data_IF_017207884998
#
_entry.id   IF_017207884998
#
_cell.length_a   1.000
_cell.length_b   1.000
_cell.length_c   1.000
_cell.angle_alpha   90.00
_cell.angle_beta   90.00
_cell.angle_gamma   90.00
#
_symmetry.space_group_name_H-M   'P 1'
#
loop_
_entity.id
_entity.type
_entity.pdbx_description
1 polymer ?
#
# COMPACT_ATOMS: atom_id res chain seq x y z
N UNK A 1 -18.48 -17.09 -7.70
CA UNK A 1 -18.25 -16.10 -7.04
C UNK A 1 -18.04 -14.45 -8.10
N UNK A 2 -17.93 -13.62 -7.73
CA UNK A 2 -17.66 -12.21 -7.83
C UNK A 2 -16.16 -11.34 -7.88
N UNK A 3 -15.78 -11.18 -9.01
CA UNK A 3 -14.11 -10.22 -8.66
C UNK A 3 -14.74 -8.79 -8.29
N UNK A 4 -14.50 -8.25 -7.13
CA UNK A 4 -14.66 -6.90 -7.48
C UNK A 4 -12.93 -6.47 -6.84
N UNK A 5 -12.81 -5.13 -7.78
CA UNK A 5 -11.80 -4.10 -7.32
C UNK A 5 -12.44 -3.18 -6.73
N UNK A 6 -11.74 -2.22 -5.68
CA UNK A 6 -11.98 -0.90 -5.24
C UNK A 6 -10.84 -0.40 -5.00
N UNK A 7 -11.17 1.25 -5.42
CA UNK A 7 -10.02 1.80 -4.50
C UNK A 7 -10.62 2.69 -3.20
N UNK A 8 -9.59 2.53 -2.70
CA UNK A 8 -10.50 3.08 -0.87
C UNK A 8 -8.99 3.79 -0.15
N UNK A 9 -10.03 5.14 0.38
CA UNK A 9 -9.22 6.18 0.80
C UNK A 9 -9.14 5.97 2.61
N UNK A 10 -8.09 5.54 2.97
CA UNK A 10 -8.35 5.36 4.51
C UNK A 10 -9.03 4.37 4.63
N UNK A 11 -9.22 3.21 4.93
CA UNK A 11 -9.97 2.11 5.11
C UNK A 11 -9.43 2.30 6.88
N UNK A 12 -10.61 2.32 7.63
CA UNK A 12 -10.81 1.58 9.14
C UNK A 12 -10.18 0.36 9.14
N UNK A 13 -9.95 0.14 10.23
CA UNK A 13 -8.94 -1.42 10.39
C UNK A 13 -9.91 -2.54 10.07
N UNK A 14 -11.76 -2.38 10.81
CA UNK A 14 -12.13 -3.29 10.64
C UNK A 14 -12.79 -3.71 8.71
N UNK A 15 -12.46 -2.38 7.97
CA UNK A 15 -12.50 -2.27 6.95
C UNK A 15 -11.49 -2.65 6.06
N UNK A 16 -10.26 -2.64 6.12
CA UNK A 16 -8.74 -3.34 6.07
C UNK A 16 -8.78 -4.53 6.50
N UNK A 17 -9.70 -5.37 7.37
CA UNK A 17 -9.73 -7.11 7.63
C UNK A 17 -10.35 -7.49 6.40
N UNK A 18 -11.53 -7.11 5.86
CA UNK A 18 -12.06 -7.58 4.95
C UNK A 18 -11.50 -8.41 3.51
N UNK A 19 -10.12 -7.25 3.25
CA UNK A 19 -9.73 -7.39 1.74
C UNK A 19 -9.06 -8.66 1.97
N UNK A 20 -9.27 -9.55 0.65
CA UNK A 20 -8.60 -10.74 0.72
C UNK A 20 -6.88 -10.07 -0.02
N UNK A 21 -6.95 -9.19 -0.76
CA UNK A 21 -5.43 -9.00 -1.34
C UNK A 21 -5.54 -7.14 -1.47
N UNK A 22 -4.13 -6.89 -1.23
CA UNK A 22 -4.20 -5.36 -0.82
C UNK A 22 -3.37 -5.25 -1.89
N UNK A 23 -3.09 -4.35 -2.93
CA UNK A 23 -2.59 -3.21 -4.01
C UNK A 23 -2.13 -1.80 -3.26
N UNK A 24 -0.80 -1.75 -3.15
CA UNK A 24 -0.73 -0.36 -2.54
C UNK A 24 0.54 0.28 -3.50
N UNK A 25 -0.16 1.42 -4.25
CA UNK A 25 0.68 2.37 -4.91
C UNK A 25 1.46 3.65 -4.28
N UNK A 26 2.64 4.18 -5.07
CA UNK A 26 3.47 5.23 -5.07
C UNK A 26 3.69 5.75 -6.38
N UNK A 27 3.10 7.10 -6.55
CA UNK A 27 3.69 8.12 -7.87
C UNK A 27 3.77 6.71 -8.86
N UNK A 28 2.67 5.80 -9.18
CA UNK A 28 2.56 4.75 -10.14
C UNK A 28 3.63 3.71 -10.27
N UNK A 29 3.85 3.35 -8.97
CA UNK A 29 5.07 2.77 -8.64
C UNK A 29 4.73 1.60 -7.79
N UNK A 30 4.24 -0.02 -8.13
CA UNK A 30 3.86 -1.10 -6.94
C UNK A 30 4.74 -0.72 -5.90
N UNK A 31 4.06 -0.27 -4.54
CA UNK A 31 5.42 -0.66 -3.20
C UNK A 31 4.49 -1.91 -2.53
N UNK A 32 3.38 -2.84 -3.09
CA UNK A 32 3.02 -3.97 -2.18
C UNK A 32 1.63 -4.26 -3.07
N UNK A 33 1.74 -5.54 -3.81
CA UNK A 33 0.98 -6.19 -4.17
C UNK A 33 1.03 -7.83 -3.31
N UNK A 34 -0.80 -8.32 -3.01
CA UNK A 34 -0.25 -9.63 -2.33
C UNK A 34 -1.21 -10.12 -1.46
N UNK A 35 -1.26 -11.20 -0.54
CA UNK A 35 -2.31 -10.95 0.60
C UNK A 35 -2.42 -9.92 1.47
N UNK A 36 -3.83 -9.86 1.93
CA UNK A 36 -3.77 -8.29 2.91
C UNK A 36 -3.06 -8.74 4.46
N UNK A 37 -3.40 -9.99 4.80
CA UNK A 37 -2.78 -10.78 5.86
C UNK A 37 -0.96 -10.54 6.02
N UNK A 38 -0.44 -10.99 4.84
CA UNK A 38 0.97 -10.78 4.71
C UNK A 38 1.34 -9.61 4.40
N UNK A 39 0.60 -8.44 4.42
CA UNK A 39 1.16 -6.69 4.73
C UNK A 39 2.19 -6.60 5.51
N UNK A 40 1.73 -7.00 6.45
CA UNK A 40 2.09 -6.82 8.01
C UNK A 40 3.82 -7.14 8.08
N UNK A 41 3.78 -8.26 7.65
CA UNK A 41 5.37 -9.36 7.48
C UNK A 41 6.01 -8.70 6.45
N UNK A 42 5.39 -7.93 5.39
CA UNK A 42 6.05 -7.63 4.25
C UNK A 42 6.82 -6.54 4.55
N UNK A 43 6.04 -5.27 5.53
CA UNK A 43 6.69 -3.77 5.82
C UNK A 43 7.51 -3.90 7.40
N UNK A 44 7.74 -5.23 7.95
CA UNK A 44 8.17 -5.37 9.01
C UNK A 44 9.57 -5.49 8.07
N UNK A 45 9.78 -6.82 7.21
CA UNK A 45 10.73 -7.38 6.49
C UNK A 45 11.53 -5.79 5.92
N UNK A 46 11.05 -4.88 4.79
CA UNK A 46 10.94 -3.80 4.49
C UNK A 46 12.03 -3.17 5.60
N UNK A 47 12.12 -2.91 6.97
CA UNK A 47 12.41 -2.04 8.04
C UNK A 47 11.08 -1.10 8.76
N UNK A 48 10.23 -1.48 8.52
CA UNK A 48 8.67 -0.37 8.73
C UNK A 48 7.88 -1.19 9.31
N UNK A 49 8.15 -2.33 10.57
CA UNK A 49 7.30 -2.47 11.33
C UNK A 49 5.96 -1.75 11.77
N UNK A 50 5.02 -2.03 11.53
CA UNK A 50 3.64 -1.37 11.75
C UNK A 50 3.89 -1.06 13.74
N UNK A 51 3.65 0.06 14.63
CA UNK A 51 3.77 0.15 15.52
C UNK A 51 2.74 -0.60 16.21
N UNK A 52 2.95 -0.93 17.96
CA UNK A 52 1.72 -1.42 18.39
C UNK A 52 0.53 -0.68 18.54
N UNK A 53 -0.38 -0.94 18.40
CA UNK A 53 -1.89 -0.60 18.64
C UNK A 53 -2.38 0.95 17.76
N UNK A 54 -1.09 1.16 16.21
CA UNK A 54 -1.57 1.55 15.78
C UNK A 54 -2.57 1.21 13.79
N UNK A 55 -3.29 1.31 13.72
CA UNK A 55 -4.10 1.25 12.39
C UNK A 55 -2.89 0.39 11.45
N UNK A 56 -2.96 -0.50 10.76
CA UNK A 56 -2.25 -1.38 9.50
C UNK A 56 -2.41 -0.63 8.75
N UNK A 57 -3.90 -0.08 7.96
CA UNK A 57 -3.89 0.71 7.06
C UNK A 57 -3.57 2.18 7.21
N UNK A 58 -3.65 2.80 8.25
CA UNK A 58 -3.14 3.91 8.40
C UNK A 58 -1.40 4.11 8.54
N UNK A 59 -0.89 3.03 9.04
CA UNK A 59 1.08 2.88 9.06
C UNK A 59 0.83 2.65 7.71
N UNK A 60 1.02 2.02 7.00
CA UNK A 60 0.76 1.95 5.73
C UNK A 60 0.87 2.70 4.61
N UNK A 61 0.04 3.74 4.62
CA UNK A 61 -0.28 5.02 3.88
C UNK A 61 0.67 5.69 4.52
N UNK A 62 1.17 6.12 5.86
CA UNK A 62 2.41 6.78 6.09
C UNK A 62 3.16 6.51 5.18
N UNK A 63 3.34 5.12 5.06
CA UNK A 63 5.10 4.95 4.28
C UNK A 63 4.67 4.95 3.01
N UNK A 64 3.71 5.37 2.42
CA UNK A 64 3.84 5.20 1.18
C UNK A 64 2.99 6.80 0.44
N UNK A 65 3.08 7.90 1.22
CA UNK A 65 2.28 9.05 1.29
C UNK A 65 3.68 10.12 1.25
N UNK A 66 4.15 10.70 0.35
CA UNK A 66 4.67 12.07 1.03
C UNK A 66 4.23 13.51 1.46
N UNK A 67 3.23 13.82 1.56
CA UNK A 67 2.00 14.26 1.92
C UNK A 67 1.97 14.41 4.02
N UNK A 68 2.35 12.89 4.16
CA UNK A 68 2.66 13.03 5.31
C UNK A 68 3.73 13.81 5.87
N UNK A 69 4.50 14.30 5.53
CA UNK A 69 6.03 14.76 5.72
C UNK A 69 5.61 16.09 6.08
N UNK A 70 5.07 17.22 5.08
CA UNK A 70 4.37 18.70 5.38
C UNK A 70 3.80 18.46 7.00
N UNK A 71 2.83 17.51 7.36
CA UNK A 71 1.72 17.57 8.58
C UNK A 71 2.72 17.13 10.03
N UNK A 72 3.99 16.53 9.57
CA UNK A 72 4.68 16.18 10.62
C UNK A 72 6.16 17.33 10.53
N UNK A 73 6.16 17.92 9.78
CA UNK A 73 7.42 19.28 10.14
C UNK A 73 6.34 20.52 10.76
N UNK A 74 4.81 20.47 10.19
CA UNK A 74 3.85 21.43 11.32
C UNK A 74 4.14 21.18 12.24
N UNK A 75 3.42 19.98 13.00
CA UNK A 75 2.85 19.25 13.91
C UNK A 75 4.70 19.35 14.93
N UNK A 76 6.21 19.15 14.85
CA UNK A 76 6.94 19.57 15.28
C UNK A 76 7.39 20.98 15.26
N UNK A 77 7.43 21.95 14.63
CA UNK A 77 7.08 23.12 14.57
C UNK A 77 6.30 23.80 16.01
N UNK A 78 4.62 23.02 16.11
CA UNK A 78 3.54 23.52 17.17
C UNK A 78 3.98 23.39 18.34
N UNK A 79 4.84 22.24 18.47
CA UNK A 79 4.83 21.31 19.94
C UNK A 79 6.12 21.30 20.33
N UNK A 80 6.92 22.05 21.09
CA UNK A 80 7.54 22.61 21.52
C UNK A 80 8.61 21.35 23.26
N UNK A 81 7.19 20.11 23.36
CA UNK A 81 7.46 19.62 24.51
C UNK A 81 6.77 18.21 24.65
N UNK A 82 7.40 17.37 24.93
CA UNK A 82 7.06 15.80 25.08
C UNK A 82 7.21 15.20 23.91
N UNK A 83 8.24 14.81 23.07
CA UNK A 83 7.82 13.54 22.24
C UNK A 83 9.15 12.67 23.35
N UNK A 84 8.71 11.52 23.30
CA UNK A 84 9.78 10.13 23.93
C UNK A 84 10.12 10.33 22.44
N UNK A 85 11.35 9.72 22.57
CA UNK A 85 11.96 9.62 21.60
C UNK A 85 11.33 8.29 20.97
N UNK A 86 10.38 8.94 19.79
CA UNK A 86 9.64 7.83 18.91
C UNK A 86 10.31 7.10 18.36
N UNK A 87 10.66 5.81 18.68
CA UNK A 87 11.23 4.52 18.09
C UNK A 87 11.09 4.42 15.96
N UNK A 88 10.09 5.00 16.44
CA UNK A 88 9.43 4.88 15.00
C UNK A 88 9.98 4.86 13.99
N UNK A 89 10.92 4.14 12.88
CA UNK A 89 11.78 4.08 11.62
C UNK A 89 11.27 5.12 10.61
N UNK A 90 10.26 5.71 10.41
CA UNK A 90 9.48 6.66 10.06
C UNK A 90 9.77 8.35 10.36
N UNK A 91 10.42 8.42 11.30
CA UNK A 91 11.16 9.53 12.26
C UNK A 91 12.26 9.87 11.71
N UNK A 92 12.87 8.56 11.20
CA UNK A 92 14.89 8.88 10.73
C UNK A 92 14.66 9.18 9.67
N UNK A 93 13.62 8.63 8.78
CA UNK A 93 13.86 9.00 7.18
C UNK A 93 12.80 9.96 6.71
N UNK A 94 13.00 10.04 5.15
CA UNK A 94 11.83 10.92 4.29
C UNK A 94 10.99 10.17 4.26
N UNK A 95 9.82 10.38 4.17
CA UNK A 95 8.23 9.40 3.22
C UNK A 95 9.08 8.72 1.60
N UNK A 96 10.31 9.50 0.88
CA UNK A 96 10.27 9.59 -0.15
C UNK A 96 11.64 8.23 -0.37
N UNK A 97 12.67 8.57 0.67
CA UNK A 97 13.45 7.12 1.21
C UNK A 97 12.89 5.95 1.44
N UNK A 98 11.67 6.11 2.29
CA UNK A 98 10.66 5.21 2.59
C UNK A 98 9.93 4.31 1.46
N UNK A 99 9.70 4.84 0.44
CA UNK A 99 8.60 4.42 -1.10
C UNK A 99 10.32 3.92 -1.49
N UNK A 100 11.06 4.13 -2.11
CA UNK A 100 12.05 3.86 -2.53
C UNK A 100 12.24 2.60 -2.21
N UNK A 101 12.93 2.31 -1.02
CA UNK A 101 13.04 1.12 0.10
C UNK A 101 12.12 0.21 -0.33
N UNK A 102 10.65 0.67 0.41
CA UNK A 102 9.82 -0.66 -0.35
C UNK A 102 9.70 -1.03 -1.91
N UNK A 103 9.50 0.25 -2.80
CA UNK A 103 9.23 -0.13 -4.20
C UNK A 103 10.47 -1.18 -4.45
N UNK A 104 12.03 -1.25 -4.32
CA UNK A 104 13.13 -2.31 -4.77
C UNK A 104 13.01 -3.45 -3.57
N UNK A 105 12.77 -3.47 -2.37
CA UNK A 105 12.39 -4.59 -1.60
C UNK A 105 11.27 -5.52 -2.53
N UNK A 106 9.77 -4.91 -2.69
CA UNK A 106 8.85 -5.48 -3.39
C UNK A 106 9.18 -5.78 -5.04
N UNK A 107 9.99 -5.65 -5.39
CA UNK A 107 10.76 -6.06 -6.70
C UNK A 107 11.53 -7.55 -6.76
N UNK A 108 12.17 -8.01 -5.70
CA UNK A 108 13.09 -8.74 -5.27
C UNK A 108 12.53 -9.95 -4.42
N UNK A 109 11.18 -9.38 -4.21
CA UNK A 109 10.17 -10.09 -3.38
C UNK A 109 9.38 -11.07 -3.85
N UNK A 110 9.18 -12.15 -3.03
CA UNK A 110 8.45 -13.60 -3.47
C UNK A 110 6.93 -12.74 -3.71
N UNK A 111 6.58 -11.55 -3.80
CA UNK A 111 5.26 -11.13 -3.83
C UNK A 111 5.09 -10.75 -5.41
N UNK A 112 6.55 -10.12 -5.60
CA UNK A 112 6.38 -10.03 -7.43
C UNK A 112 6.46 -10.89 -7.75
N UNK A 113 7.20 -11.57 -7.77
CA UNK A 113 7.90 -13.35 -8.46
C UNK A 113 6.14 -13.91 -8.84
N UNK A 114 5.75 -14.02 -7.61
CA UNK A 114 4.19 -14.71 -7.56
C UNK A 114 3.26 -13.68 -8.38
N UNK A 115 3.46 -12.73 -8.39
CA UNK A 115 1.97 -11.51 -9.39
C UNK A 115 2.67 -11.96 -10.79
N UNK A 116 3.81 -12.10 -11.08
CA UNK A 116 4.45 -12.21 -12.43
C UNK A 116 4.25 -13.11 -13.09
N UNK A 117 4.35 -14.41 -12.48
CA UNK A 117 3.64 -15.72 -12.58
C UNK A 117 2.28 -15.93 -12.95
N UNK A 118 1.59 -15.23 -12.10
CA UNK A 118 0.35 -15.07 -12.39
C UNK A 118 -0.43 -14.03 -13.38
N UNK A 119 0.06 -13.10 -13.90
CA UNK A 119 0.06 -12.63 -15.21
C UNK A 119 0.94 -13.44 -16.35
N UNK A 120 1.57 -14.12 -16.32
CA UNK A 120 2.05 -14.83 -17.53
C UNK A 120 1.69 -16.12 -18.07
N UNK A 121 0.71 -16.65 -16.45
CA UNK A 121 -0.40 -17.81 -16.50
C UNK A 121 -1.08 -17.05 -17.47
N UNK A 122 -2.12 -16.15 -16.94
CA UNK A 122 -3.22 -15.44 -17.36
C UNK A 122 -3.20 -15.20 -19.30
N UNK A 123 -1.90 -14.20 -19.21
CA UNK A 123 -1.72 -14.67 -20.70
C UNK A 123 -1.19 -15.44 -21.80
N UNK A 124 -1.26 -16.60 -21.40
CA UNK A 124 -0.88 -17.68 -21.57
C UNK A 124 -2.96 -18.22 -22.40
N UNK A 125 -3.79 -17.86 -21.39
CA UNK A 125 -5.11 -18.26 -21.51
C UNK A 125 -5.53 -17.44 -22.88
N UNK A 126 -5.84 -18.23 -23.97
CA UNK A 126 -6.12 -17.37 -24.96
C UNK A 126 -7.88 -17.31 -24.59
N UNK A 127 -7.97 -16.16 -24.37
CA UNK A 127 -9.50 -15.55 -24.18
C UNK A 127 -10.55 -15.51 -25.40
N UNK A 128 -11.86 -16.11 -25.09
CA UNK A 128 -13.03 -16.06 -25.20
C UNK A 128 -13.48 -14.46 -26.13
N UNK A 129 -13.52 -14.51 -27.14
CA UNK A 129 -13.99 -13.15 -27.69
C UNK A 129 -15.35 -12.61 -26.71
N UNK A 130 -15.12 -11.30 -25.86
CA UNK A 130 -15.75 -10.66 -24.98
C UNK A 130 -16.77 -10.03 -26.35
N UNK A 131 -17.70 -10.24 -26.68
CA UNK A 131 -18.96 -9.56 -27.24
C UNK A 131 -19.20 -8.04 -26.49
N UNK A 132 -18.48 -7.24 -27.46
CA UNK A 132 -18.23 -5.27 -27.46
C UNK A 132 -19.68 -4.40 -26.60
N UNK A 133 -20.47 -5.16 -25.72
CA UNK A 133 -21.76 -5.11 -25.11
C UNK A 133 -21.45 -4.13 -23.92
N UNK A 134 -20.15 -3.87 -23.70
CA UNK A 134 -20.15 -3.56 -22.20
C UNK A 134 -20.70 -1.65 -22.53
N UNK A 135 -21.72 -1.33 -21.55
CA UNK A 135 -22.10 0.17 -21.28
C UNK A 135 -21.39 0.90 -20.36
N UNK A 136 -20.81 2.29 -21.49
CA UNK A 136 -20.18 3.37 -20.71
C UNK A 136 -20.52 3.83 -19.85
N UNK A 137 -19.88 3.55 -18.22
CA UNK A 137 -20.48 4.98 -17.20
C UNK A 137 -20.59 6.10 -17.44
N UNK A 138 -21.88 6.88 -17.81
CA UNK A 138 -21.39 8.50 -17.86
C UNK A 138 -21.78 9.47 -16.13
N UNK A 139 -20.05 9.63 -16.01
CA UNK A 139 -20.06 10.52 -14.89
C UNK A 139 -20.57 11.67 -15.03
N UNK A 140 -21.35 12.53 -14.57
CA UNK A 140 -21.49 13.63 -14.33
C UNK A 140 -20.30 15.00 -14.70
N UNK A 141 -20.20 15.84 -15.08
CA UNK A 141 -19.28 16.58 -14.83
C UNK A 141 -19.36 18.11 -13.61
#
# INVERSE_FOLDING_TARGET
GRTVIASIHQPSSEVFELFDRLYLLSGGKTVYFGQASDAYEFFAQAGFPCPALRNPSDHFLQCVNADFDKVKATLKGSMKLRFDASEDPLDKITTTEAIRTLVDYYRTSQYCYAARQKVDEISKVKGTVLDAGGSQANFPM
#
